data_IF_137864865593
#
_entry.id   IF_137864865593
#
_cell.length_a   1.000
_cell.length_b   1.000
_cell.length_c   1.000
_cell.angle_alpha   90.00
_cell.angle_beta   90.00
_cell.angle_gamma   90.00
#
_symmetry.space_group_name_H-M   'P 1'
#
loop_
_entity.id
_entity.type
_entity.pdbx_description
1 polymer ?
#
# COMPACT_ATOMS: atom_id res chain seq x y z
N UNK A 1 -5.29 3.31 -13.96
CA UNK A 1 -3.85 2.42 -13.70
C UNK A 1 -3.11 3.39 -14.15
N UNK A 2 -2.43 3.95 -15.36
CA UNK A 2 -1.79 4.76 -15.83
C UNK A 2 -0.97 5.58 -15.14
N UNK A 3 -2.23 6.61 -14.65
CA UNK A 3 -1.40 7.99 -14.01
C UNK A 3 -1.24 7.63 -12.68
N UNK A 4 -1.42 6.43 -12.04
CA UNK A 4 -0.41 5.92 -10.79
C UNK A 4 0.50 5.71 -10.72
N UNK A 5 1.05 4.80 -11.74
CA UNK A 5 2.28 4.56 -12.32
C UNK A 5 3.01 5.66 -12.70
N UNK A 6 2.25 6.52 -13.35
CA UNK A 6 3.73 8.18 -13.88
C UNK A 6 3.90 8.49 -12.42
N UNK A 7 2.87 8.95 -11.70
CA UNK A 7 2.57 9.44 -10.11
C UNK A 7 3.59 9.10 -9.35
N UNK A 8 4.01 7.79 -8.89
CA UNK A 8 4.16 6.81 -8.44
C UNK A 8 5.98 6.68 -9.15
N UNK A 9 5.99 6.70 -9.74
CA UNK A 9 7.66 6.87 -10.66
C UNK A 9 8.22 8.42 -10.76
N UNK A 10 7.31 8.76 -10.73
CA UNK A 10 7.78 10.32 -10.20
C UNK A 10 8.29 10.58 -8.81
N UNK A 11 7.50 10.22 -8.35
CA UNK A 11 7.31 10.64 -6.57
C UNK A 11 8.88 9.83 -5.94
N UNK A 12 9.21 8.54 -6.79
CA UNK A 12 10.44 7.45 -6.04
C UNK A 12 11.14 6.89 -7.96
N UNK A 13 11.78 8.07 -8.08
CA UNK A 13 12.33 7.87 -9.29
C UNK A 13 13.55 6.92 -9.18
N UNK A 14 13.92 6.29 -7.57
CA UNK A 14 14.61 5.11 -7.37
C UNK A 14 13.75 3.56 -7.97
N UNK A 15 12.16 3.67 -8.16
CA UNK A 15 11.93 2.48 -8.13
C UNK A 15 12.47 1.73 -9.28
N UNK A 16 12.37 0.35 -9.18
CA UNK A 16 12.23 -0.90 -9.96
C UNK A 16 11.10 -1.53 -10.53
N UNK A 17 11.46 -2.29 -11.60
CA UNK A 17 10.42 -3.36 -12.36
C UNK A 17 9.76 -3.71 -11.03
N UNK A 18 10.47 -4.24 -10.40
CA UNK A 18 9.94 -5.84 -9.04
C UNK A 18 8.70 -4.32 -8.11
N UNK A 19 9.30 -3.22 -7.83
CA UNK A 19 8.81 -2.14 -7.45
C UNK A 19 7.43 -1.97 -8.12
N UNK A 20 7.50 -1.99 -9.16
CA UNK A 20 5.81 -1.15 -9.96
C UNK A 20 5.23 -2.70 -9.98
N UNK A 21 5.97 -3.64 -9.83
CA UNK A 21 4.98 -5.18 -9.89
C UNK A 21 4.23 -5.46 -8.85
N UNK A 22 5.00 -4.99 -8.03
CA UNK A 22 4.64 -5.36 -5.90
C UNK A 22 3.29 -3.93 -6.23
N UNK A 23 3.42 -2.98 -7.06
CA UNK A 23 2.32 -1.80 -6.82
C UNK A 23 1.43 -1.94 -7.56
N UNK A 24 1.44 -2.84 -8.59
CA UNK A 24 0.27 -3.66 -9.01
C UNK A 24 -1.02 -4.59 -8.97
N UNK A 25 0.11 -5.64 -8.15
CA UNK A 25 -0.03 -6.38 -6.96
C UNK A 25 -0.66 -6.15 -5.96
N UNK A 26 -0.25 -5.12 -5.10
CA UNK A 26 -0.53 -4.98 -4.29
C UNK A 26 -2.45 -3.87 -4.00
N UNK A 27 -2.67 -2.84 -5.60
CA UNK A 27 -3.47 -2.69 -6.04
C UNK A 27 -4.75 -3.93 -6.17
N UNK A 28 -4.15 -5.12 -6.52
CA UNK A 28 -5.11 -5.97 -6.79
C UNK A 28 -5.51 -6.33 -6.01
N UNK A 29 -4.18 -7.09 -4.75
CA UNK A 29 -4.25 -8.23 -4.18
C UNK A 29 -4.61 -7.76 -2.19
N UNK A 30 -4.36 -6.39 -2.73
CA UNK A 30 -3.93 -5.98 -1.30
C UNK A 30 -2.92 -6.40 -0.85
N UNK A 31 -2.92 -6.57 1.09
CA UNK A 31 -1.95 -7.12 1.45
C UNK A 31 -1.84 -8.39 2.39
N UNK A 32 -3.21 -9.08 2.04
CA UNK A 32 -3.69 -10.11 2.88
C UNK A 32 -2.33 -11.32 3.02
N UNK A 33 -1.74 -11.02 1.74
CA UNK A 33 -0.15 -12.74 1.89
C UNK A 33 0.33 -12.19 3.07
N UNK A 34 0.39 -10.75 3.87
CA UNK A 34 1.33 -10.48 5.42
C UNK A 34 0.44 -10.98 6.62
N UNK A 35 -1.04 -11.45 6.39
CA UNK A 35 -1.50 -11.62 7.45
C UNK A 35 -1.63 -12.68 8.18
N UNK A 36 -1.08 -13.76 9.03
CA UNK A 36 -1.52 -14.96 9.83
C UNK A 36 -2.59 -14.98 10.72
N UNK A 37 -2.65 -14.12 11.61
CA UNK A 37 -3.88 -13.03 12.27
C UNK A 37 -3.49 -12.14 12.63
N UNK A 38 -4.81 -11.43 12.97
CA UNK A 38 -5.04 -9.95 13.28
C UNK A 38 -4.43 -9.50 14.59
N UNK A 39 -4.15 -10.26 15.43
CA UNK A 39 -3.27 -10.16 16.98
C UNK A 39 -1.64 -10.08 16.64
N UNK A 40 -1.33 -11.33 15.34
CA UNK A 40 0.35 -11.24 15.10
C UNK A 40 0.24 -9.76 14.02
N UNK A 41 -0.88 -9.79 13.18
CA UNK A 41 -0.43 -8.57 12.24
C UNK A 41 -0.01 -7.14 13.05
N UNK A 42 -0.98 -7.05 14.58
CA UNK A 42 -0.92 -5.89 15.24
C UNK A 42 0.07 -5.74 15.55
N UNK A 43 1.22 -7.09 16.52
CA UNK A 43 2.17 -7.67 16.93
C UNK A 43 3.56 -6.67 15.68
N UNK A 44 3.13 -6.93 15.05
CA UNK A 44 4.18 -6.86 13.74
C UNK A 44 4.55 -5.17 13.15
N UNK A 45 3.11 -4.73 13.76
CA UNK A 45 2.95 -3.55 13.29
C UNK A 45 3.77 -2.60 14.20
N UNK A 46 3.48 -2.92 15.79
CA UNK A 46 4.35 -2.37 16.80
C UNK A 46 5.42 -2.36 16.56
N UNK A 47 6.20 -3.60 16.27
CA UNK A 47 7.51 -3.44 16.23
C UNK A 47 7.82 -2.79 15.13
N UNK A 48 7.14 -2.77 14.19
CA UNK A 48 7.80 -2.05 12.92
C UNK A 48 7.94 -0.67 13.24
N UNK A 49 7.20 -0.18 14.14
CA UNK A 49 6.37 1.06 14.35
C UNK A 49 7.68 1.49 15.31
N UNK A 50 8.44 0.77 15.86
CA UNK A 50 9.27 0.91 17.39
C UNK A 50 10.88 0.76 16.99
N UNK A 51 10.59 0.16 15.32
CA UNK A 51 12.14 -0.17 15.20
C UNK A 51 12.36 1.18 14.17
N UNK A 52 11.27 1.56 13.75
CA UNK A 52 11.56 2.68 12.98
C UNK A 52 12.54 4.22 13.34
N UNK A 53 13.53 4.63 12.56
CA UNK A 53 13.56 6.05 12.77
C UNK A 53 12.87 6.74 12.17
N UNK A 54 12.34 7.57 12.12
CA UNK A 54 11.15 8.04 11.48
C UNK A 54 11.86 9.60 10.87
N UNK A 55 11.73 9.81 10.19
CA UNK A 55 12.01 10.58 9.21
C UNK A 55 10.77 11.32 8.40
N UNK A 56 10.40 12.17 8.94
CA UNK A 56 9.09 13.04 8.48
C UNK A 56 8.82 12.46 7.06
N UNK A 57 7.59 11.82 6.96
CA UNK A 57 6.98 11.21 5.00
C UNK A 57 5.94 12.40 4.80
N UNK A 58 5.86 13.58 4.56
CA UNK A 58 5.04 14.53 4.14
C UNK A 58 3.62 13.77 3.62
N UNK A 59 4.05 12.39 3.42
CA UNK A 59 2.89 12.19 2.29
C UNK A 59 2.19 10.39 3.85
N UNK A 60 0.98 10.90 4.28
CA UNK A 60 0.22 9.99 4.99
C UNK A 60 -0.17 8.84 4.13
N UNK A 61 -1.19 9.33 3.17
CA UNK A 61 -2.31 8.38 2.64
C UNK A 61 -1.66 8.90 1.29
N UNK A 62 -1.42 7.48 0.71
CA UNK A 62 -0.99 7.42 -0.96
C UNK A 62 -2.37 6.28 -1.66
N UNK A 63 -2.63 7.12 -3.14
CA UNK A 63 -3.62 6.17 -3.69
C UNK A 63 -2.29 5.05 -4.58
N UNK A 64 -2.75 3.86 -4.51
CA UNK A 64 -2.07 2.70 -5.47
C UNK A 64 -3.24 1.92 -6.57
N UNK A 65 -4.03 2.55 -6.84
CA UNK A 65 -5.50 2.73 -7.27
C UNK A 65 -6.17 0.88 -6.62
N UNK A 66 -7.22 0.49 -7.81
CA UNK A 66 -7.69 -0.42 -7.44
C UNK A 66 -8.39 -0.13 -6.43
N UNK A 67 -8.84 1.06 -5.81
CA UNK A 67 -9.40 1.19 -4.83
C UNK A 67 -8.81 0.82 -3.50
N UNK A 68 -7.23 0.65 -3.78
CA UNK A 68 -6.75 0.74 -2.42
C UNK A 68 -5.86 2.09 -2.32
N UNK A 69 -5.35 1.98 -0.82
CA UNK A 69 -4.47 3.46 -0.80
C UNK A 69 -3.52 2.86 0.36
N UNK A 70 -2.62 3.35 0.71
CA UNK A 70 -1.11 3.07 1.19
C UNK A 70 -1.43 4.22 2.63
N UNK A 71 -1.30 3.66 4.23
CA UNK A 71 -1.14 4.64 5.28
C UNK A 71 -0.34 4.19 5.82
N UNK A 72 0.45 4.90 5.43
CA UNK A 72 2.07 4.91 6.19
C UNK A 72 2.29 4.98 7.84
N UNK A 73 2.85 4.06 8.43
CA UNK A 73 3.07 4.69 9.99
C UNK A 73 3.06 5.90 10.67
N UNK A 74 3.58 6.84 9.68
CA UNK A 74 3.53 8.45 10.57
C UNK A 74 2.14 8.51 10.62
N UNK A 75 1.26 8.02 9.91
CA UNK A 75 0.15 8.27 10.56
C UNK A 75 -0.19 8.05 12.78
N UNK A 76 0.19 7.16 12.92
CA UNK A 76 0.38 7.15 14.53
C UNK A 76 0.70 8.13 14.81
N UNK A 77 2.06 8.75 14.28
CA UNK A 77 2.15 10.25 15.09
C UNK A 77 1.14 11.38 15.27
N UNK A 78 0.40 11.26 13.90
CA UNK A 78 -0.85 12.03 13.51
C UNK A 78 -2.20 11.54 14.73
N UNK A 79 -1.81 10.70 15.33
CA UNK A 79 -2.42 9.93 16.45
C UNK A 79 -4.04 9.42 15.96
N UNK A 80 -3.18 8.50 14.83
CA UNK A 80 -4.04 7.46 14.95
C UNK A 80 -3.72 6.42 15.48
N UNK A 81 -4.33 5.08 16.37
CA UNK A 81 -3.85 3.98 17.01
C UNK A 81 -3.43 2.91 15.91
N UNK A 82 -2.76 2.28 16.82
CA UNK A 82 -1.82 0.78 16.07
C UNK A 82 -3.42 -0.28 15.87
N UNK A 83 -4.04 -0.38 16.81
CA UNK A 83 -5.32 -1.42 16.59
C UNK A 83 -6.43 -0.74 15.58
N UNK A 84 -6.36 0.62 15.23
CA UNK A 84 -7.33 1.14 14.21
C UNK A 84 -6.45 0.47 13.10
N UNK A 85 -5.32 0.90 12.68
CA UNK A 85 -4.79 0.65 11.52
C UNK A 85 -4.50 -0.68 11.19
N UNK A 86 -4.21 -1.25 11.96
CA UNK A 86 -4.53 -2.59 11.76
C UNK A 86 -5.82 -3.35 11.97
N UNK A 87 -6.74 -2.47 12.10
CA UNK A 87 -7.66 -3.46 11.85
C UNK A 87 -8.82 -3.05 10.68
N UNK A 88 -8.14 -1.47 9.99
CA UNK A 88 -8.58 -0.99 8.51
C UNK A 88 -7.57 -1.82 7.65
N UNK A 89 -6.68 -2.44 7.89
CA UNK A 89 -5.60 -3.37 7.13
C UNK A 89 -5.78 -4.86 6.96
N UNK A 90 -6.54 -5.70 7.68
CA UNK A 90 -6.87 -6.80 8.42
C UNK A 90 -8.39 -6.86 7.46
N UNK A 91 -9.43 -6.04 7.98
CA UNK A 91 -10.47 -5.81 7.26
C UNK A 91 -10.43 -5.81 5.72
N UNK A 92 -9.52 -4.67 5.02
CA UNK A 92 -9.40 -4.71 3.65
C UNK A 92 -8.71 -5.54 3.25
N UNK A 93 -7.93 -6.72 3.92
CA UNK A 93 -7.68 -7.98 3.24
C UNK A 93 -8.23 -8.96 3.37
N UNK A 94 -9.17 -9.14 4.25
CA UNK A 94 -10.44 -9.93 4.28
C UNK A 94 -11.50 -9.32 2.80
N UNK A 95 -12.06 -8.68 2.54
CA UNK A 95 -12.69 -8.09 1.49
C UNK A 95 -11.78 -8.03 0.23
N UNK A 96 -10.66 -8.05 0.23
CA UNK A 96 -9.95 -8.43 -1.05
C UNK A 96 -10.47 -9.59 -2.09
N UNK A 97 -11.34 -9.01 -3.37
CA UNK A 97 -11.29 -9.79 -4.05
C UNK A 97 -10.52 -9.61 -5.61
N UNK A 98 -9.39 -9.51 -5.49
CA UNK A 98 -8.89 -9.53 -6.76
C UNK A 98 -8.61 -10.71 -7.71
N UNK A 99 -8.51 -10.47 -8.67
CA UNK A 99 -8.25 -11.70 -9.44
C UNK A 99 -6.86 -11.96 -10.41
N UNK A 100 -6.87 -12.78 -10.99
CA UNK A 100 -5.64 -13.10 -11.88
C UNK A 100 -5.77 -12.78 -13.47
N UNK A 101 -7.12 -12.06 -13.34
CA UNK A 101 -7.51 -11.48 -15.10
C UNK A 101 -7.34 -10.51 -14.76
N UNK A 102 -7.66 -9.37 -13.88
CA UNK A 102 -8.08 -8.19 -13.37
C UNK A 102 -6.10 -7.58 -12.78
N UNK A 103 -5.41 -8.69 -11.71
CA UNK A 103 -3.74 -8.52 -12.50
C UNK A 103 -3.17 -8.38 -13.79
N UNK A 104 -3.20 -9.29 -14.56
CA UNK A 104 -2.78 -9.36 -16.16
C UNK A 104 -3.52 -7.94 -16.57
N UNK A 105 -4.52 -7.68 -16.85
CA UNK A 105 -5.06 -6.32 -17.29
C UNK A 105 -4.01 -5.20 -16.89
N UNK A 106 -3.48 -4.99 -15.39
CA UNK A 106 -2.98 -4.01 -14.74
C UNK A 106 -1.27 -4.57 -15.23
N UNK A 107 -0.73 -6.11 -15.69
CA UNK A 107 0.60 -5.62 -16.12
C UNK A 107 0.56 -5.36 -17.70
N UNK A 108 -0.59 -5.96 -18.80
CA UNK A 108 -0.95 -5.07 -19.68
C UNK A 108 -0.53 -3.73 -19.83
N UNK A 109 -1.17 -2.95 -18.69
CA UNK A 109 -1.02 -1.28 -18.76
C UNK A 109 0.55 -1.08 -18.59
N UNK A 110 1.13 -1.92 -17.71
CA UNK A 110 2.80 -1.58 -17.38
C UNK A 110 3.49 -1.44 -19.27
N UNK A 111 3.57 -3.03 -19.37
CA UNK A 111 4.11 -3.03 -20.91
C UNK A 111 3.55 -2.39 -21.97
N UNK A 112 2.32 -1.70 -21.74
CA UNK A 112 1.71 -0.38 -22.67
C UNK A 112 2.50 0.54 -22.73
N UNK A 113 2.66 1.31 -21.04
CA UNK A 113 3.55 2.27 -20.45
C UNK A 113 5.09 2.35 -21.03
N UNK A 114 5.76 1.00 -21.09
CA UNK A 114 6.73 0.49 -21.56
C UNK A 114 7.35 0.88 -23.26
N UNK A 115 5.93 0.55 -24.17
CA UNK A 115 6.31 0.59 -25.36
C UNK A 115 6.32 2.07 -25.61
N UNK A 116 4.98 2.59 -25.12
CA UNK A 116 5.27 4.64 -25.47
C UNK A 116 6.24 4.87 -24.97
N UNK A 117 7.09 4.70 -24.17
CA UNK A 117 8.31 5.42 -23.60
C UNK A 117 8.16 6.57 -22.36
N UNK A 118 6.63 5.78 -21.88
CA UNK A 118 6.46 6.73 -20.82
C UNK A 118 7.13 6.14 -19.27
N UNK A 119 7.30 4.81 -19.69
CA UNK A 119 8.07 4.62 -18.12
C UNK A 119 9.99 4.44 -18.29
N UNK A 120 10.66 4.44 -17.78
CA UNK A 120 12.44 4.28 -17.71
C UNK A 120 12.60 3.16 -18.12
N UNK A 121 11.71 2.14 -17.99
CA UNK A 121 11.97 0.76 -18.65
C UNK A 121 11.41 0.23 -19.91
N UNK A 122 12.63 -0.10 -20.71
CA UNK A 122 11.97 -0.67 -22.03
C UNK A 122 11.52 -1.76 -21.95
N UNK A 123 10.64 -1.81 -23.35
CA UNK A 123 9.48 -3.23 -23.33
C UNK A 123 10.17 -4.56 -23.14
N UNK A 124 11.32 -4.86 -23.96
CA UNK A 124 12.04 -6.07 -23.50
C UNK A 124 12.29 -6.15 -22.11
N UNK A 125 12.93 -5.29 -21.34
CA UNK A 125 13.10 -5.36 -20.42
C UNK A 125 12.28 -5.78 -19.06
N UNK A 126 10.80 -5.00 -19.61
CA UNK A 126 9.54 -5.63 -18.81
C UNK A 126 9.07 -6.64 -19.14
N UNK A 127 8.89 -7.24 -20.31
CA UNK A 127 8.63 -8.21 -21.04
C UNK A 127 9.52 -9.48 -19.88
N UNK A 128 10.66 -9.95 -20.59
CA UNK A 128 11.52 -10.89 -19.75
C UNK A 128 11.27 -10.98 -18.19
N UNK A 129 11.44 -9.33 -17.23
CA UNK A 129 10.63 -9.51 -16.05
C UNK A 129 9.73 -10.50 -15.81
N UNK A 130 8.21 -10.10 -16.51
CA UNK A 130 7.18 -10.07 -16.40
C UNK A 130 6.89 -12.10 -16.74
N UNK A 131 7.46 -12.54 -17.99
CA UNK A 131 7.53 -13.63 -18.26
C UNK A 131 8.58 -14.85 -16.74
N UNK A 132 9.47 -14.12 -16.53
CA UNK A 132 10.09 -15.17 -15.34
C UNK A 132 9.13 -15.09 -13.94
N UNK A 133 7.88 -13.79 -13.20
CA UNK A 133 7.41 -13.26 -12.78
C UNK A 133 6.06 -14.63 -12.74
N UNK A 134 5.39 -14.50 -14.07
CA UNK A 134 4.75 -15.50 -14.54
C UNK A 134 4.86 -16.86 -14.50
N UNK A 135 6.00 -17.63 -14.54
CA UNK A 135 6.35 -18.49 -14.69
C UNK A 135 6.59 -19.06 -13.47
N UNK A 136 6.47 -18.30 -12.12
CA UNK A 136 6.79 -18.17 -10.80
C UNK A 136 5.27 -18.16 -10.54
N UNK A 137 4.33 -18.58 -10.60
CA UNK A 137 3.01 -18.18 -10.50
C UNK A 137 2.47 -16.98 -9.43
N UNK A 138 2.84 -15.93 -9.88
CA UNK A 138 2.79 -14.48 -9.41
C UNK A 138 2.61 -14.48 -7.98
N UNK A 139 4.06 -14.72 -7.33
CA UNK A 139 3.80 -14.76 -5.71
C UNK A 139 4.19 -13.47 -5.31
N UNK A 140 4.02 -13.18 -4.43
CA UNK A 140 3.88 -12.42 -3.48
C UNK A 140 5.07 -11.43 -3.86
N UNK A 141 5.21 -9.87 -4.34
CA UNK A 141 6.40 -8.98 -4.31
C UNK A 141 6.52 -8.55 -3.22
N UNK A 142 7.88 -8.14 -3.05
CA UNK A 142 8.71 -7.53 -2.01
C UNK A 142 9.21 -6.32 -2.86
N UNK A 143 9.40 -5.34 -1.72
CA UNK A 143 10.72 -4.17 -2.56
C UNK A 143 11.49 -4.40 -2.72
N UNK A 144 12.47 -4.19 -3.74
CA UNK A 144 13.85 -4.16 -4.23
C UNK A 144 14.98 -3.36 -2.82
N UNK A 145 15.42 -3.79 -3.00
CA UNK A 145 16.25 -3.39 -2.32
C UNK A 145 17.02 -1.90 -2.08
N UNK A 146 17.22 -1.71 -3.39
CA UNK A 146 17.03 0.13 -4.02
C UNK A 146 15.82 0.90 -3.43
N UNK A 147 14.89 0.58 -3.27
CA UNK A 147 13.85 1.06 -3.55
C UNK A 147 13.44 1.04 -1.21
N UNK A 148 14.07 0.03 -0.89
CA UNK A 148 14.23 0.26 0.84
C UNK A 148 15.21 0.73 1.22
N UNK A 149 15.92 1.17 0.48
CA UNK A 149 17.17 1.50 1.18
C UNK A 149 16.92 3.43 0.44
N UNK A 150 16.41 3.83 -0.65
CA UNK A 150 16.10 4.85 -0.61
C UNK A 150 14.91 5.43 0.09
N UNK A 151 13.76 5.17 0.46
CA UNK A 151 12.31 5.60 1.00
C UNK A 151 11.79 4.69 2.05
N UNK A 152 12.62 3.70 2.64
CA UNK A 152 12.07 3.45 3.83
C UNK A 152 11.05 2.67 4.07
N UNK A 153 10.20 1.85 3.54
CA UNK A 153 8.70 2.06 3.13
C UNK A 153 8.23 1.10 4.75
N UNK A 154 6.98 2.21 4.95
CA UNK A 154 6.17 1.97 6.09
C UNK A 154 5.26 1.80 5.76
N UNK A 155 4.63 1.21 5.69
CA UNK A 155 2.48 1.71 5.10
C UNK A 155 1.73 0.14 5.46
N UNK A 156 0.75 -0.02 5.60
CA UNK A 156 -0.53 -0.75 5.25
C UNK A 156 -1.07 -0.47 4.09
N UNK A 157 -1.82 -1.62 3.56
CA UNK A 157 -2.48 -1.70 2.68
C UNK A 157 -4.10 -1.25 2.72
N UNK A 158 -5.06 0.13 2.64
CA UNK A 158 -6.12 -0.16 3.36
C UNK A 158 -7.10 0.33 2.23
N UNK A 159 -8.56 -0.22 1.82
CA UNK A 159 -9.22 0.38 1.33
C UNK A 159 -9.37 2.03 0.69
N UNK A 160 -10.21 2.22 -0.06
CA UNK A 160 -10.82 3.94 -0.20
C UNK A 160 -11.76 4.00 0.65
N UNK A 161 -12.81 2.82 1.19
CA UNK A 161 -13.87 3.33 2.06
C UNK A 161 -12.63 3.91 3.30
N UNK A 162 -11.93 3.55 4.06
CA UNK A 162 -11.48 4.02 5.09
C UNK A 162 -10.50 5.07 4.64
N UNK A 163 -9.41 5.05 3.91
CA UNK A 163 -8.60 6.25 3.55
C UNK A 163 -9.30 7.38 2.96
N UNK A 164 -10.28 7.54 2.66
CA UNK A 164 -10.98 9.10 2.62
C UNK A 164 -11.59 9.44 4.15
N UNK A 165 -11.76 8.91 5.01
CA UNK A 165 -11.91 9.39 6.07
C UNK A 165 -11.11 9.02 7.56
N UNK A 166 -9.79 8.92 6.75
CA UNK A 166 -8.69 8.48 7.88
C UNK A 166 -8.44 9.86 9.20
N UNK A 167 -8.29 11.38 8.17
CA UNK A 167 -8.50 11.59 9.54
C UNK A 167 -9.53 12.24 10.70
N UNK A 168 -10.71 11.55 10.11
CA UNK A 168 -12.24 11.21 11.00
C UNK A 168 -11.52 10.49 12.09
N UNK A 169 -10.99 9.20 11.90
CA UNK A 169 -10.50 8.11 12.69
C UNK A 169 -9.45 8.43 13.96
N UNK A 170 -8.32 9.29 13.31
CA UNK A 170 -7.26 10.24 13.81
C UNK A 170 -8.32 11.06 14.68
N UNK A 171 -9.02 11.84 14.43
CA UNK A 171 -10.23 12.65 15.60
C UNK A 171 -10.54 11.77 16.62
N UNK A 172 -11.25 10.65 16.31
CA UNK A 172 -11.62 9.89 17.32
C UNK A 172 -10.81 8.95 17.87
N UNK A 173 -9.85 8.45 17.73
CA UNK A 173 -8.95 7.98 17.84
C UNK A 173 -8.29 8.46 19.03
N UNK A 174 -7.66 10.27 18.92
CA UNK A 174 -7.50 10.89 20.03
C UNK A 174 -8.35 11.40 21.00
N UNK A 175 -9.44 11.48 20.37
CA UNK A 175 -10.85 11.79 21.69
C UNK A 175 -11.09 10.56 22.53
N UNK A 176 -10.77 9.25 22.22
CA UNK A 176 -11.38 8.26 23.46
C UNK A 176 -9.73 7.93 23.92
N UNK A 177 -8.40 8.49 23.78
CA UNK A 177 -7.84 8.75 24.33
C UNK A 177 -7.56 9.48 26.00
N UNK A 178 -8.53 10.64 25.67
CA UNK A 178 -8.55 11.84 26.26
C UNK A 178 -10.04 11.34 27.30
N UNK A 179 -10.53 10.28 26.71
CA UNK A 179 -12.37 10.44 27.36
C UNK A 179 -12.32 9.07 27.92
N UNK A 180 -13.15 8.79 29.36
CA UNK A 180 -13.57 7.57 28.91
C UNK A 180 -14.78 6.76 27.58
N UNK A 181 -15.14 7.72 27.23
CA UNK A 181 -16.49 7.82 26.39
C UNK A 181 -16.53 9.21 25.38
N UNK A 182 -16.75 8.89 24.44
CA UNK A 182 -17.16 8.91 23.18
C UNK A 182 -18.24 9.04 22.13
N UNK A 183 -19.77 10.31 21.82
CA UNK A 183 -19.67 9.96 21.25
C UNK A 183 -19.99 10.85 19.87
N UNK A 184 -20.14 9.91 18.58
CA UNK A 184 -20.19 10.18 17.27
C UNK A 184 -21.56 10.30 16.52
N UNK A 185 -22.22 11.54 16.46
CA UNK A 185 -23.09 11.74 15.30
C UNK A 185 -23.07 11.41 13.64
N UNK A 186 -23.29 11.43 12.84
CA UNK A 186 -22.82 11.09 11.66
C UNK A 186 -24.43 11.40 10.91
N UNK A 187 -24.14 12.69 10.47
CA UNK A 187 -25.26 12.93 9.88
C UNK A 187 -25.02 12.52 7.93
N UNK A 188 -26.19 12.21 7.59
CA UNK A 188 -26.30 11.60 6.16
C UNK A 188 -27.22 12.50 5.19
#
# INVERSE_FOLDING_TARGET
MKEILLAHLKQYPQMQLQDVVKLLYQSEFGGGHMITSPEKSLDRLKEEYKSFKWEYSPIICEPIGGEMYRIYLSALEDGLSEETLNRMFTETAARASGTREGFEEKLRCLLQCCRSGELPFTLAQAEAFLDTYRSQGYPAVRHSSCYRSAYHPAYRIVSASYARYYEAFIRIDRALRERMQVQIAIDG
#
